data_IF_862082422018
#
_entry.id   IF_862082422018
#
_cell.length_a   1.000
_cell.length_b   1.000
_cell.length_c   1.000
_cell.angle_alpha   90.00
_cell.angle_beta   90.00
_cell.angle_gamma   90.00
#
_symmetry.space_group_name_H-M   'P 1'
#
loop_
_entity.id
_entity.type
_entity.pdbx_description
1 polymer ?
#
# COMPACT_ATOMS: atom_id res chain seq x y z
N UNK A 1 -14.24 -12.80 -24.72
CA UNK A 1 -13.94 -11.30 -25.18
C UNK A 1 -14.91 -9.91 -24.53
N UNK A 2 -14.59 -9.37 -23.20
CA UNK A 2 -14.80 -8.58 -23.16
C UNK A 2 -15.05 -7.13 -24.41
N UNK A 3 -16.21 -6.20 -23.93
CA UNK A 3 -16.38 -5.15 -25.06
C UNK A 3 -14.89 -4.62 -24.54
N UNK A 4 -14.36 -4.09 -25.99
CA UNK A 4 -13.28 -3.29 -25.57
C UNK A 4 -13.33 -1.66 -25.45
N UNK A 5 -14.41 -1.45 -25.60
CA UNK A 5 -14.86 -0.23 -24.71
C UNK A 5 -15.08 -0.30 -23.43
N UNK A 6 -15.46 -1.14 -22.88
CA UNK A 6 -15.64 -1.42 -21.65
C UNK A 6 -14.56 -2.15 -20.63
N UNK A 7 -13.97 -2.67 -21.07
CA UNK A 7 -12.12 -2.68 -21.17
C UNK A 7 -11.17 -1.41 -20.84
N UNK A 8 -11.31 -0.23 -21.95
CA UNK A 8 -10.78 0.57 -21.76
C UNK A 8 -11.46 1.65 -20.37
N UNK A 9 -12.82 1.86 -20.37
CA UNK A 9 -13.27 2.38 -19.14
C UNK A 9 -13.00 2.01 -18.35
N UNK A 10 -13.10 0.71 -17.73
CA UNK A 10 -12.18 0.08 -16.80
C UNK A 10 -11.13 0.46 -16.24
N UNK A 11 -10.10 0.23 -17.27
CA UNK A 11 -8.58 0.38 -17.01
C UNK A 11 -8.27 2.13 -16.44
N UNK A 12 -9.30 3.07 -17.62
CA UNK A 12 -9.19 4.71 -17.01
C UNK A 12 -9.92 4.84 -15.63
N UNK A 13 -10.58 4.25 -15.23
CA UNK A 13 -10.95 4.07 -14.23
C UNK A 13 -10.10 3.47 -12.78
N UNK A 14 -9.62 2.42 -13.38
CA UNK A 14 -8.73 2.02 -12.30
C UNK A 14 -7.23 3.24 -12.18
N UNK A 15 -6.79 4.20 -13.30
CA UNK A 15 -5.99 4.92 -13.28
C UNK A 15 -6.42 6.17 -12.61
N UNK A 16 -7.33 6.44 -12.61
CA UNK A 16 -8.16 7.54 -12.00
C UNK A 16 -8.20 7.29 -10.66
N UNK A 17 -8.28 6.07 -10.20
CA UNK A 17 -8.20 5.23 -8.41
C UNK A 17 -7.13 5.66 -8.12
N UNK A 18 -5.67 5.62 -8.66
CA UNK A 18 -5.00 5.41 -8.00
C UNK A 18 -3.97 6.47 -7.98
N UNK A 19 -4.57 7.94 -9.37
CA UNK A 19 -4.30 9.27 -9.09
C UNK A 19 -5.28 10.08 -7.87
N UNK A 20 -6.46 9.75 -7.61
CA UNK A 20 -6.65 10.16 -6.31
C UNK A 20 -6.74 9.76 -4.89
N UNK A 21 -5.95 8.33 -5.02
CA UNK A 21 -5.34 7.89 -3.76
C UNK A 21 -3.98 8.92 -3.64
N UNK A 22 -3.17 8.72 -4.62
CA UNK A 22 -2.23 9.59 -4.33
C UNK A 22 -2.17 11.54 -4.45
N UNK A 23 -3.59 12.16 -4.44
CA UNK A 23 -4.28 13.34 -4.27
C UNK A 23 -4.21 13.56 -2.61
N UNK A 24 -5.13 12.26 -2.36
CA UNK A 24 -5.39 12.25 -1.12
C UNK A 24 -3.63 12.09 -0.12
N UNK A 25 -2.87 11.54 -0.15
CA UNK A 25 -1.59 11.58 0.14
C UNK A 25 -0.88 12.95 0.38
N UNK A 26 -0.93 13.89 -0.90
CA UNK A 26 -0.77 15.07 -1.11
C UNK A 26 -0.73 15.75 -0.21
N UNK A 27 -2.17 16.10 0.54
CA UNK A 27 -3.24 16.95 1.05
C UNK A 27 -3.01 16.66 2.27
N UNK A 28 -2.53 15.37 2.72
CA UNK A 28 -2.62 14.83 4.25
C UNK A 28 -1.38 14.18 4.64
N UNK A 29 -0.69 14.10 4.16
CA UNK A 29 0.53 14.18 4.52
C UNK A 29 1.53 15.16 5.26
N UNK A 30 2.52 14.71 6.57
CA UNK A 30 2.36 15.83 7.39
C UNK A 30 4.11 16.20 7.13
N UNK A 31 5.00 14.94 6.60
CA UNK A 31 6.28 15.13 6.17
C UNK A 31 6.55 15.90 5.07
N UNK A 32 7.65 17.13 4.80
CA UNK A 32 7.72 17.33 3.53
C UNK A 32 8.56 16.72 2.45
N UNK A 33 8.59 15.50 3.12
CA UNK A 33 9.03 14.14 1.88
C UNK A 33 7.67 13.82 1.11
N UNK A 34 6.96 13.63 1.66
CA UNK A 34 5.65 13.23 1.26
C UNK A 34 4.86 14.55 0.34
N UNK A 35 4.60 15.41 1.25
CA UNK A 35 3.77 16.64 0.53
C UNK A 35 4.32 17.56 -0.85
N UNK A 36 5.90 17.49 -0.54
CA UNK A 36 5.88 18.14 -1.09
C UNK A 36 7.45 17.50 -2.30
N UNK A 37 8.32 16.66 -1.64
CA UNK A 37 9.16 15.90 -2.43
C UNK A 37 8.38 14.55 -3.12
N UNK A 38 7.07 14.31 -3.06
CA UNK A 38 6.39 13.11 -3.36
C UNK A 38 6.80 12.01 -3.68
N UNK A 39 7.69 11.58 -2.29
CA UNK A 39 8.07 10.38 -2.07
C UNK A 39 7.03 8.99 -1.65
N UNK A 40 6.26 8.98 -2.60
CA UNK A 40 5.48 7.75 -2.13
C UNK A 40 4.54 6.95 -3.65
N UNK A 41 4.07 5.86 -4.16
CA UNK A 41 3.64 5.43 -4.97
C UNK A 41 2.03 4.51 -4.19
N UNK A 42 1.05 4.95 -5.10
CA UNK A 42 -0.25 4.31 -5.19
C UNK A 42 -0.68 3.49 -6.07
N UNK A 43 -1.21 1.98 -5.58
CA UNK A 43 -1.16 1.17 -6.76
C UNK A 43 -2.58 0.46 -6.34
N UNK A 44 -2.74 -0.24 -7.06
CA UNK A 44 -4.33 -1.58 -7.47
C UNK A 44 -3.17 -2.78 -7.55
N UNK A 45 -3.71 -3.40 -7.20
CA UNK A 45 -3.61 -5.26 -7.28
C UNK A 45 -5.07 -5.61 -7.65
N UNK A 46 -4.32 -6.62 -8.37
CA UNK A 46 -5.88 -7.90 -8.70
C UNK A 46 -6.04 -8.76 -7.18
N UNK A 47 -6.57 -9.93 -7.07
CA UNK A 47 -7.22 -10.84 -6.00
C UNK A 47 -5.57 -11.60 -6.11
N UNK A 48 -4.98 -12.21 -7.39
CA UNK A 48 -3.86 -13.03 -7.57
C UNK A 48 -2.54 -12.08 -6.98
N UNK A 49 -2.41 -10.63 -6.98
CA UNK A 49 -1.37 -9.89 -6.16
C UNK A 49 -0.70 -9.52 -8.08
N UNK A 50 -1.29 -9.24 -8.76
CA UNK A 50 -0.80 -8.89 -10.49
C UNK A 50 -0.76 -7.12 -10.15
N UNK A 51 -0.13 -6.39 -10.31
CA UNK A 51 -0.67 -4.79 -10.54
C UNK A 51 -1.33 -4.71 -11.67
N UNK A 52 -2.37 -4.19 -11.76
CA UNK A 52 -3.67 -3.69 -12.40
C UNK A 52 -3.58 -2.33 -12.54
N UNK A 53 -2.83 -1.13 -11.78
CA UNK A 53 -2.77 0.20 -12.28
C UNK A 53 -1.89 0.75 -11.11
N UNK A 54 -1.13 1.68 -11.53
CA UNK A 54 -0.17 2.22 -10.41
C UNK A 54 -0.30 4.02 -10.98
N UNK A 55 -0.40 5.02 -9.72
CA UNK A 55 -0.09 6.17 -10.21
C UNK A 55 1.48 6.49 -10.48
N UNK A 56 2.16 7.71 -11.75
CA UNK A 56 3.13 7.53 -11.95
C UNK A 56 3.66 8.15 -10.97
N UNK A 57 4.72 7.09 -10.25
CA UNK A 57 5.88 8.24 -8.87
C UNK A 57 7.01 7.06 -9.06
N UNK A 58 7.67 7.49 -7.94
CA UNK A 58 8.78 6.68 -7.94
C UNK A 58 9.25 4.94 -8.08
N UNK A 59 9.83 4.76 -9.87
CA UNK A 59 9.47 3.38 -10.26
C UNK A 59 9.83 2.44 -9.76
N UNK A 60 11.38 2.54 -8.25
CA UNK A 60 11.85 1.66 -7.62
C UNK A 60 10.80 0.93 -6.35
N UNK A 61 9.33 1.67 -6.31
CA UNK A 61 8.74 1.48 -5.28
C UNK A 61 7.74 0.59 -5.83
N UNK A 62 7.79 0.18 -6.64
CA UNK A 62 6.36 -0.75 -7.68
C UNK A 62 6.85 -2.07 -8.04
N UNK A 63 8.57 -2.18 -8.07
CA UNK A 63 9.36 -3.03 -8.90
C UNK A 63 8.65 -4.20 -7.58
N UNK A 64 9.03 -3.82 -6.40
CA UNK A 64 8.95 -4.57 -5.09
C UNK A 64 7.61 -4.58 -4.61
N UNK A 65 6.41 -4.19 -4.94
CA UNK A 65 4.77 -4.79 -4.37
C UNK A 65 4.70 -5.61 -4.46
N UNK A 66 4.46 -6.53 -5.70
CA UNK A 66 4.02 -7.44 -6.15
C UNK A 66 4.77 -9.12 -5.28
N UNK A 67 5.64 -8.58 -4.48
CA UNK A 67 6.75 -9.22 -3.54
C UNK A 67 6.08 -8.85 -2.00
N UNK A 68 5.48 -7.78 -1.71
CA UNK A 68 4.96 -7.47 -0.99
C UNK A 68 3.34 -7.63 -0.47
N UNK A 69 2.80 -7.55 -1.49
CA UNK A 69 1.61 -8.48 -1.76
C UNK A 69 2.04 -10.74 -1.01
N UNK A 70 2.51 -10.65 -2.20
CA UNK A 70 2.75 -12.60 -2.03
C UNK A 70 2.97 -12.65 -0.39
N UNK A 71 4.44 -11.95 0.20
CA UNK A 71 4.53 -12.30 1.81
C UNK A 71 3.55 -11.49 2.49
N UNK A 72 2.28 -10.96 2.26
CA UNK A 72 1.49 -10.64 2.77
C UNK A 72 0.21 -12.22 3.08
N UNK A 73 0.18 -12.31 1.72
CA UNK A 73 -0.45 -13.79 1.19
C UNK A 73 0.13 -15.08 1.82
N UNK A 74 1.00 -15.02 1.89
CA UNK A 74 2.00 -16.31 2.16
C UNK A 74 1.64 -16.44 3.91
N UNK A 75 2.00 -15.41 4.62
CA UNK A 75 2.38 -15.06 5.51
C UNK A 75 1.07 -15.19 7.05
N UNK A 76 0.29 -14.67 6.04
CA UNK A 76 -1.00 -15.00 6.63
C UNK A 76 -2.17 -15.76 6.43
N UNK A 77 -2.13 -16.63 4.85
CA UNK A 77 -2.80 -17.29 4.56
C UNK A 77 -4.41 -17.28 4.95
N UNK A 78 -5.36 -17.88 4.47
CA UNK A 78 -7.05 -17.63 5.45
C UNK A 78 -7.10 -16.85 6.53
N UNK A 79 -5.91 -16.16 6.95
CA UNK A 79 -6.68 -15.14 7.73
C UNK A 79 -6.37 -13.73 7.98
N UNK A 80 -6.43 -13.47 6.13
CA UNK A 80 -6.76 -12.04 5.91
C UNK A 80 -8.58 -11.86 5.98
N UNK A 81 -8.89 -11.01 6.40
CA UNK A 81 -10.31 -11.17 6.48
C UNK A 81 -10.56 -9.40 6.03
N UNK A 82 -12.05 -9.04 5.68
CA UNK A 82 -12.37 -8.02 5.54
C UNK A 82 -11.88 -7.11 6.96
N UNK A 83 -11.48 -5.79 6.38
CA UNK A 83 -11.24 -4.70 7.47
C UNK A 83 -9.84 -4.85 7.77
N UNK A 84 -9.33 -5.72 7.38
CA UNK A 84 -7.76 -5.61 7.83
C UNK A 84 -7.04 -4.72 6.81
N UNK A 85 -5.88 -4.47 7.90
CA UNK A 85 -4.96 -3.92 6.95
C UNK A 85 -3.47 -3.95 7.25
N UNK A 86 -2.73 -4.09 6.15
CA UNK A 86 -1.17 -4.66 6.46
C UNK A 86 0.14 -3.56 6.50
N UNK A 87 0.76 -3.61 7.24
CA UNK A 87 2.06 -2.83 7.23
C UNK A 87 3.25 -3.69 6.92
N UNK A 88 4.34 -3.05 6.25
CA UNK A 88 5.49 -3.86 6.36
C UNK A 88 6.68 -3.17 5.82
N UNK A 89 7.87 -3.31 5.84
CA UNK A 89 8.84 -2.31 4.88
C UNK A 89 10.30 -3.55 4.70
N UNK A 90 10.04 -4.51 5.53
CA UNK A 90 11.13 -5.46 5.59
C UNK A 90 11.82 -6.14 4.11
N UNK A 91 13.27 -5.63 3.90
CA UNK A 91 13.33 -5.71 2.34
C UNK A 91 13.24 -7.15 1.46
N UNK A 92 13.49 -8.49 2.87
CA UNK A 92 13.25 -9.46 2.64
C UNK A 92 12.37 -10.17 2.02
N UNK A 93 10.93 -9.14 2.57
CA UNK A 93 9.47 -9.80 1.89
C UNK A 93 8.68 -8.38 1.00
N UNK A 94 9.31 -7.74 0.08
CA UNK A 94 9.30 -7.05 -0.54
C UNK A 94 8.77 -5.58 -0.19
N UNK A 95 9.62 -5.18 1.18
CA UNK A 95 10.50 -3.80 0.98
C UNK A 95 11.60 -3.39 0.23
N UNK A 96 11.79 -2.18 -0.26
CA UNK A 96 13.06 -1.98 -1.34
C UNK A 96 14.30 -1.41 -0.24
N UNK A 97 13.52 -0.88 0.95
CA UNK A 97 14.59 -0.26 2.40
C UNK A 97 13.76 0.17 3.49
N UNK A 98 14.66 0.35 4.61
CA UNK A 98 13.77 0.05 6.05
C UNK A 98 12.93 1.41 5.85
N UNK A 99 12.98 2.58 5.14
CA UNK A 99 12.33 3.72 5.44
C UNK A 99 11.19 3.75 4.68
N UNK A 100 10.82 3.23 3.86
CA UNK A 100 9.57 2.57 2.98
C UNK A 100 8.71 2.09 3.67
N UNK A 101 7.39 2.33 4.34
CA UNK A 101 6.12 1.65 4.37
C UNK A 101 5.52 1.18 3.61
N UNK A 102 4.90 -0.13 3.15
CA UNK A 102 4.03 -0.48 2.74
C UNK A 102 2.31 -0.62 3.48
N UNK A 103 1.65 -0.23 3.13
CA UNK A 103 0.89 -0.07 3.74
C UNK A 103 -0.38 -0.88 2.45
N UNK A 104 -0.85 -2.42 2.98
CA UNK A 104 -1.82 -2.75 2.13
C UNK A 104 -3.20 -3.32 2.67
N UNK A 105 -4.11 -2.99 1.78
CA UNK A 105 -5.41 -2.88 2.53
C UNK A 105 -6.21 -3.91 1.40
N UNK A 106 -6.55 -4.98 1.67
CA UNK A 106 -7.33 -6.24 0.81
C UNK A 106 -8.71 -5.75 0.82
N UNK A 107 -9.40 -5.41 -0.76
CA UNK A 107 -10.70 -5.19 -0.97
C UNK A 107 -11.34 -6.08 -1.39
N UNK A 108 -12.19 -6.54 -0.40
CA UNK A 108 -13.70 -7.82 -0.49
C UNK A 108 -14.74 -7.58 -0.97
N UNK A 109 -14.84 -8.34 -1.99
CA UNK A 109 -16.17 -8.29 -3.02
C UNK A 109 -17.22 -9.96 -2.69
N UNK A 110 -17.72 -10.63 -2.25
CA UNK A 110 -18.24 -11.53 -2.04
C UNK A 110 -17.51 -12.91 -1.36
N UNK A 111 -17.11 -12.03 0.16
CA UNK A 111 -16.24 -12.56 0.82
C UNK A 111 -14.79 -12.99 0.57
N UNK A 112 -14.45 -12.55 -0.66
CA UNK A 112 -13.33 -12.93 -1.32
C UNK A 112 -12.38 -11.48 -1.71
N UNK A 113 -10.91 -11.44 -1.36
CA UNK A 113 -9.85 -10.24 -1.64
C UNK A 113 -10.15 -10.01 -3.08
N UNK A 114 -10.84 -9.11 -3.66
CA UNK A 114 -11.07 -9.12 -5.15
C UNK A 114 -10.41 -8.29 -5.54
N UNK A 115 -9.15 -7.14 -4.97
CA UNK A 115 -8.64 -6.05 -5.26
C UNK A 115 -7.71 -5.91 -3.71
N UNK A 116 -6.31 -5.31 -3.95
CA UNK A 116 -5.81 -4.75 -3.15
C UNK A 116 -5.46 -3.56 -3.67
N UNK A 117 -5.63 -2.59 -2.73
CA UNK A 117 -5.06 -1.26 -2.77
C UNK A 117 -3.89 -0.58 -1.87
N UNK A 118 -2.79 -0.14 -2.29
CA UNK A 118 -1.53 0.03 -1.63
C UNK A 118 -1.13 1.23 -2.02
N UNK A 119 -0.54 1.70 -0.93
CA UNK A 119 -0.05 2.78 -0.63
C UNK A 119 1.87 2.61 -0.10
N UNK A 120 2.80 2.79 -0.80
CA UNK A 120 4.25 3.17 0.06
C UNK A 120 4.76 3.92 -0.37
N UNK A 121 5.25 4.49 0.53
CA UNK A 121 5.70 6.17 1.34
C UNK A 121 6.90 6.33 1.68
N UNK A 122 7.71 6.90 1.41
CA UNK A 122 8.94 7.18 2.78
C UNK A 122 8.95 7.94 3.92
N UNK A 123 9.14 7.15 4.67
CA UNK A 123 9.29 8.07 6.13
C UNK A 123 10.53 8.88 6.30
N UNK A 124 10.76 10.04 6.69
CA UNK A 124 11.61 10.85 6.96
C UNK A 124 12.61 10.09 8.34
N UNK A 125 12.22 9.54 9.39
CA UNK A 125 13.18 8.36 10.05
C UNK A 125 12.41 7.17 10.19
N UNK A 126 13.33 6.61 10.90
CA UNK A 126 13.20 5.03 10.69
C UNK A 126 13.63 4.33 11.76
N UNK A 127 13.86 5.22 13.17
CA UNK A 127 14.91 4.80 14.09
C UNK A 127 16.48 4.39 13.51
N UNK A 128 16.90 3.58 14.41
CA UNK A 128 18.30 3.02 13.65
C UNK A 128 19.84 3.73 14.78
N UNK A 129 20.51 3.43 14.32
CA UNK A 129 22.03 4.12 14.85
C UNK A 129 22.06 5.44 14.46
N UNK A 130 21.59 6.18 13.30
CA UNK A 130 21.83 7.66 13.04
C UNK A 130 20.28 8.24 12.84
N UNK A 131 20.47 9.66 12.60
CA UNK A 131 19.22 10.00 12.36
C UNK A 131 18.57 10.10 11.59
N UNK A 132 17.61 10.27 11.11
CA UNK A 132 17.07 10.39 9.35
C UNK A 132 16.75 9.10 9.04
N UNK A 133 17.05 8.73 7.55
CA UNK A 133 16.80 7.51 7.15
C UNK A 133 18.25 6.37 6.60
N UNK A 134 19.07 7.43 6.47
CA UNK A 134 20.70 6.31 5.87
C UNK A 134 21.43 6.27 6.97
N UNK A 135 22.26 5.07 7.49
CA UNK A 135 23.50 5.22 8.12
C UNK A 135 24.32 4.37 6.95
N UNK A 136 25.22 5.10 6.47
CA UNK A 136 26.41 5.26 5.18
C UNK A 136 27.16 4.48 6.24
N UNK A 137 27.05 3.81 7.91
CA UNK A 137 28.41 3.36 8.15
C UNK A 137 27.57 1.58 8.73
N UNK A 138 26.34 1.31 8.25
CA UNK A 138 25.52 0.55 8.62
C UNK A 138 26.44 -0.66 8.03
N UNK A 139 26.79 -1.81 8.57
CA UNK A 139 27.47 -2.68 8.12
C UNK A 139 26.57 -4.23 8.21
N UNK A 140 25.21 -3.99 9.02
CA UNK A 140 23.89 -5.10 9.25
C UNK A 140 22.59 -4.15 9.45
N UNK A 141 21.63 -4.82 9.22
CA UNK A 141 20.47 -4.40 8.92
C UNK A 141 19.79 -3.88 9.87
N UNK A 142 20.10 -4.39 11.20
CA UNK A 142 19.88 -3.77 12.58
C UNK A 142 20.14 -2.43 12.84
N UNK A 143 21.50 -2.23 12.57
CA UNK A 143 21.80 -0.48 12.10
C UNK A 143 20.84 0.26 11.68
N UNK A 144 20.20 0.08 10.75
CA UNK A 144 19.19 0.47 9.72
C UNK A 144 18.01 1.26 10.31
N UNK A 145 17.58 0.70 11.22
CA UNK A 145 16.25 1.10 11.57
C UNK A 145 15.42 -0.16 12.32
N UNK A 146 13.85 0.22 12.14
CA UNK A 146 12.69 -0.96 12.63
C UNK A 146 12.74 -1.49 11.12
N UNK A 147 12.53 -2.81 11.61
CA UNK A 147 12.17 -3.84 10.44
C UNK A 147 10.56 -4.47 10.47
N UNK A 148 9.79 -4.54 10.18
CA UNK A 148 8.43 -4.52 9.73
C UNK A 148 8.10 -5.94 8.67
N UNK A 149 8.39 -6.66 9.15
CA UNK A 149 7.26 -8.09 8.64
C UNK A 149 6.18 -7.88 8.16
N UNK A 150 5.80 -8.85 7.10
CA UNK A 150 4.30 -9.00 7.37
C UNK A 150 3.26 -8.77 8.52
N UNK A 151 2.79 -7.41 8.61
CA UNK A 151 2.50 -7.07 9.98
C UNK A 151 1.11 -6.85 10.15
N UNK A 152 0.05 -7.27 10.81
CA UNK A 152 -1.42 -7.13 11.28
C UNK A 152 -1.21 -5.69 11.95
N UNK A 153 -1.94 -4.15 11.13
CA UNK A 153 -1.97 -2.96 11.70
C UNK A 153 -3.96 -2.58 11.91
N UNK A 154 -4.69 -3.06 11.27
CA UNK A 154 -6.21 -3.18 11.98
C UNK A 154 -5.89 -4.84 11.70
N UNK A 155 -7.19 -5.35 12.86
CA UNK A 155 -7.53 -6.30 12.97
C UNK A 155 -8.98 -6.19 12.86
N UNK A 156 -9.91 -6.43 11.48
CA UNK A 156 -11.18 -6.75 11.36
C UNK A 156 -11.82 -5.32 11.70
N UNK A 157 -10.83 -4.20 11.15
CA UNK A 157 -11.13 -2.61 11.55
C UNK A 157 -11.59 -1.96 12.52
N UNK A 158 -10.50 -2.58 13.69
CA UNK A 158 -9.89 -1.91 14.49
C UNK A 158 -8.62 -1.99 14.41
N UNK A 159 -8.27 -0.82 14.72
CA UNK A 159 -6.65 -0.43 15.02
C UNK A 159 -5.92 -0.98 16.03
N UNK A 160 -4.85 -1.95 15.73
CA UNK A 160 -3.77 -2.11 16.94
C UNK A 160 -3.14 -1.52 17.38
N UNK A 161 -3.76 -0.23 18.27
CA UNK A 161 -2.77 1.07 19.21
C UNK A 161 -1.47 0.71 19.89
N UNK A 162 -1.58 -0.79 20.01
CA UNK A 162 -0.21 -1.41 20.77
C UNK A 162 0.83 -1.64 19.69
N UNK A 163 0.46 -2.15 18.60
CA UNK A 163 1.51 -2.01 17.83
C UNK A 163 1.88 -0.51 16.60
N UNK A 164 0.84 0.10 17.00
CA UNK A 164 1.13 1.44 16.56
C UNK A 164 1.96 2.57 17.36
N UNK A 165 1.91 2.34 18.60
CA UNK A 165 2.35 3.13 19.66
C UNK A 165 3.77 2.23 19.42
N UNK A 166 3.91 0.93 19.74
CA UNK A 166 5.68 -0.19 19.78
C UNK A 166 6.15 0.78 18.08
N UNK A 167 5.51 0.43 17.16
CA UNK A 167 6.38 1.18 16.02
C UNK A 167 6.84 3.15 16.35
N UNK A 168 5.76 3.59 16.72
CA UNK A 168 6.30 4.87 16.96
C UNK A 168 7.07 5.74 17.96
N UNK A 169 7.61 4.62 19.23
CA UNK A 169 8.52 4.58 19.92
C UNK A 169 9.65 4.54 19.32
N UNK A 170 9.78 3.94 18.45
CA UNK A 170 11.35 3.71 17.58
C UNK A 170 11.38 4.35 16.39
N UNK A 171 11.26 5.56 16.20
CA UNK A 171 11.53 6.45 15.83
C UNK A 171 11.26 7.86 16.68
N UNK A 172 12.31 9.04 15.97
CA UNK A 172 12.38 10.34 16.78
C UNK A 172 11.66 11.33 16.82
N UNK A 173 10.77 10.94 15.31
CA UNK A 173 9.55 11.65 15.28
C UNK A 173 8.72 11.49 14.97
N UNK A 174 7.85 10.87 16.49
CA UNK A 174 6.81 10.14 16.35
C UNK A 174 5.27 10.87 15.62
N UNK A 175 5.04 11.80 16.00
CA UNK A 175 3.90 13.04 15.37
C UNK A 175 4.08 12.66 14.08
N UNK A 176 4.92 13.31 13.54
CA UNK A 176 5.05 13.16 11.60
C UNK A 176 5.28 12.07 11.40
N UNK A 177 5.19 10.95 11.93
CA UNK A 177 5.25 9.34 11.39
C UNK A 177 4.06 8.93 11.62
N UNK A 178 2.83 9.01 13.22
CA UNK A 178 1.85 8.92 13.10
C UNK A 178 1.05 9.57 12.18
N UNK A 179 1.08 10.52 11.80
CA UNK A 179 0.59 11.84 10.71
C UNK A 179 0.75 10.77 9.03
N UNK A 180 2.12 10.93 8.68
CA UNK A 180 2.10 10.03 7.71
C UNK A 180 1.53 9.16 6.92
N UNK A 181 1.88 7.92 8.40
CA UNK A 181 0.85 6.61 8.34
C UNK A 181 -0.63 6.84 8.10
N UNK A 182 -1.05 8.01 8.67
CA UNK A 182 -2.79 7.93 9.00
C UNK A 182 -3.04 8.82 7.66
N UNK A 183 -1.74 9.02 6.88
CA UNK A 183 -2.19 9.59 5.51
C UNK A 183 -2.25 8.53 4.54
N UNK A 184 -1.49 7.52 4.61
CA UNK A 184 -0.93 6.20 3.69
C UNK A 184 -2.22 5.45 4.00
N UNK A 185 -2.60 5.42 5.15
CA UNK A 185 -3.85 4.79 5.17
C UNK A 185 -5.15 5.33 4.89
N UNK A 186 -5.36 6.37 4.51
CA UNK A 186 -6.84 7.28 4.36
C UNK A 186 -6.24 7.48 2.63
N UNK A 187 -5.34 7.34 1.89
CA UNK A 187 -5.08 7.06 0.83
C UNK A 187 -5.50 5.76 0.22
N UNK A 188 -4.79 4.67 0.66
CA UNK A 188 -5.42 2.86 0.87
C UNK A 188 -7.24 3.13 0.45
N UNK A 189 -7.77 3.60 2.00
CA UNK A 189 -9.08 3.85 2.46
C UNK A 189 -10.15 4.09 0.80
N UNK A 190 -9.17 5.89 -0.02
CA UNK A 190 -9.71 5.86 -0.43
C UNK A 190 -9.93 5.00 -2.04
N UNK A 191 -8.70 4.20 -2.26
CA UNK A 191 -8.95 3.12 -3.46
C UNK A 191 -9.79 2.26 -2.98
N UNK A 192 -9.72 1.71 -1.85
CA UNK A 192 -11.19 1.01 -1.18
C UNK A 192 -12.42 1.07 -1.93
N UNK A 193 -13.10 2.11 -1.38
CA UNK A 193 -14.33 2.88 -1.83
C UNK A 193 -14.34 3.17 -2.96
N UNK A 194 -13.51 3.28 -3.79
CA UNK A 194 -13.65 3.90 -5.08
C UNK A 194 -13.81 2.30 -6.30
N UNK A 195 -12.83 1.45 -5.37
CA UNK A 195 -12.97 -0.17 -6.16
C UNK A 195 -14.39 -1.20 -5.95
N UNK A 196 -14.98 -0.64 -4.73
CA UNK A 196 -16.02 -1.04 -4.55
C UNK A 196 -17.49 -0.66 -5.13
N UNK A 197 -17.02 0.69 -5.68
CA UNK A 197 -18.11 1.54 -6.52
C UNK A 197 -18.12 1.27 -7.96
N UNK A 198 -16.67 0.81 -8.50
CA UNK A 198 -16.42 0.74 -9.45
C UNK A 198 -17.19 -1.17 -10.17
N UNK A 199 -17.20 -1.93 -8.62
CA UNK A 199 -17.66 -3.11 -8.73
C UNK A 199 -19.59 -3.09 -8.47
N UNK A 200 -19.68 -1.96 -8.00
CA UNK A 200 -21.02 -1.61 -7.88
C UNK A 200 -21.82 -0.99 -9.05
N UNK A 201 -21.14 -0.56 -9.86
CA UNK A 201 -21.47 0.17 -11.28
C UNK A 201 -21.10 -0.74 -12.22
N UNK A 202 -20.35 -1.72 -12.30
CA UNK A 202 -20.38 -2.40 -13.72
C UNK A 202 -20.30 -4.10 -13.88
N UNK A 203 -20.49 -4.56 -11.91
CA UNK A 203 -20.87 -5.79 -11.72
C UNK A 203 -19.44 -6.75 -11.81
N UNK A 204 -19.17 -7.58 -10.79
CA UNK A 204 -17.95 -8.17 -10.51
C UNK A 204 -17.50 -8.91 -11.52
N UNK A 205 -18.32 -10.10 -12.26
CA UNK A 205 -17.81 -10.70 -13.68
C UNK A 205 -17.20 -9.61 -15.18
N UNK A 206 -17.98 -8.33 -14.81
CA UNK A 206 -17.52 -6.99 -15.86
C UNK A 206 -15.99 -6.93 -15.46
N UNK A 207 -16.11 -6.22 -14.26
CA UNK A 207 -14.58 -5.68 -13.66
C UNK A 207 -13.79 -6.71 -13.85
N UNK A 208 -13.88 -7.88 -13.59
CA UNK A 208 -13.10 -9.26 -13.16
C UNK A 208 -12.45 -9.56 -14.50
N UNK A 209 -13.50 -9.49 -15.38
CA UNK A 209 -13.01 -10.20 -17.20
C UNK A 209 -11.76 -8.89 -17.40
N UNK A 210 -12.34 -7.15 -17.65
CA UNK A 210 -11.78 -6.26 -18.11
C UNK A 210 -10.17 -6.01 -17.53
N UNK A 211 -10.07 -6.54 -16.12
CA UNK A 211 -8.67 -6.42 -15.64
C UNK A 211 -7.74 -7.83 -16.16
N UNK A 212 -8.59 -8.61 -16.02
CA UNK A 212 -8.11 -9.70 -16.88
C UNK A 212 -7.27 -9.90 -17.98
N UNK A 213 -8.13 -9.22 -18.64
CA UNK A 213 -7.74 -8.43 -20.71
C UNK A 213 -6.62 -7.45 -20.47
N UNK A 214 -6.72 -6.72 -20.02
CA UNK A 214 -5.65 -5.58 -18.92
C UNK A 214 -4.04 -6.17 -18.62
N UNK A 215 -4.29 -7.19 -17.76
CA UNK A 215 -2.84 -8.18 -17.33
C UNK A 215 -2.03 -9.02 -18.58
N UNK A 216 -3.52 -9.26 -19.64
CA UNK A 216 -3.16 -10.35 -20.54
C UNK A 216 -2.07 -9.16 -22.15
N UNK A 217 -2.94 -8.55 -22.06
CA UNK A 217 -2.63 -7.40 -23.36
C UNK A 217 -1.20 -6.72 -23.30
#
# INVERSE_FOLDING_TARGET
MTDPITVSVVQHRLEAIVQEMGEAMLRTAYSQILNSSRDFSTAVFDGEGRLAAQAEHVPIHVGALPWAVAAIRDFFTDRVRPGDLFLLNDPYHGGNHLPDLTVLLPVFVDGRPLFWSINRAHQHDIGGATHGTYNPGATEIWQEGIRITPLKLYDAGELREDVLTMLATNVRHPRDFRGDLRAMIGSARVGERRLLRLVEEYGLSTVTAAVGEILDG
#
